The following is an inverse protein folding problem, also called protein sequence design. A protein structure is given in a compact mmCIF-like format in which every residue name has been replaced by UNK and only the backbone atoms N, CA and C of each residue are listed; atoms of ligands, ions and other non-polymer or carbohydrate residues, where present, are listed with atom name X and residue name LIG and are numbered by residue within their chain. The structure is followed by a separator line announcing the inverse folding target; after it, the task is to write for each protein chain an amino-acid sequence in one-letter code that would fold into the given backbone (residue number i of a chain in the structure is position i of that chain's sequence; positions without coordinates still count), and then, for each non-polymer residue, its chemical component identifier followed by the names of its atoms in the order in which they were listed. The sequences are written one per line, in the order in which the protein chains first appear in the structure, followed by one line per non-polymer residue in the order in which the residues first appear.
data_IF_800331801999
#
_entry.id   IF_800331801999
#
_cell.length_a   1.000
_cell.length_b   1.000
_cell.length_c   1.000
_cell.angle_alpha   90.00
_cell.angle_beta   90.00
_cell.angle_gamma   90.00
#
_symmetry.space_group_name_H-M   'P 1'
#
loop_
_entity.id
_entity.type
_entity.pdbx_description
1 polymer ?
#
# COMPACT_ATOMS: atom_id res chain seq x y z
N UNK A 1 -74.57 -10.48 0.76
CA UNK A 1 -73.22 -11.38 0.34
C UNK A 1 -72.14 -10.16 0.74
N UNK A 2 -71.26 -10.44 1.15
CA UNK A 2 -69.98 -9.94 1.83
C UNK A 2 -68.89 -10.46 1.00
N UNK A 3 -68.11 -9.08 0.14
CA UNK A 3 -66.73 -10.19 -0.36
C UNK A 3 -65.45 -10.39 0.69
N UNK A 4 -65.22 -11.21 0.48
CA UNK A 4 -64.17 -12.10 1.21
C UNK A 4 -62.58 -11.57 0.74
N UNK A 5 -62.09 -10.62 1.12
CA UNK A 5 -60.55 -10.17 0.33
C UNK A 5 -59.77 -11.35 0.97
N UNK A 6 -59.08 -12.26 -0.05
CA UNK A 6 -57.68 -12.37 0.22
C UNK A 6 -56.52 -11.85 -0.42
N UNK A 7 -55.79 -11.89 0.71
CA UNK A 7 -54.33 -11.00 0.57
C UNK A 7 -53.23 -12.08 0.52
N UNK A 8 -52.58 -11.97 -0.97
CA UNK A 8 -51.54 -12.71 -1.50
C UNK A 8 -50.49 -12.52 -0.83
N UNK A 9 -49.62 -12.88 0.01
CA UNK A 9 -48.21 -11.88 0.70
C UNK A 9 -47.37 -12.94 0.03
N UNK A 10 -46.26 -12.36 -0.78
CA UNK A 10 -45.56 -12.66 -2.13
C UNK A 10 -44.24 -12.33 -1.25
N UNK A 11 -43.69 -13.32 -0.94
CA UNK A 11 -42.16 -13.68 -0.55
C UNK A 11 -41.24 -13.22 -1.64
N UNK A 12 -40.55 -11.78 -1.68
CA UNK A 12 -39.95 -11.68 -2.96
C UNK A 12 -38.53 -11.86 -2.08
N UNK A 13 -38.16 -13.22 -2.92
CA UNK A 13 -36.83 -13.76 -2.44
C UNK A 13 -35.06 -12.53 -3.23
N UNK A 14 -34.77 -11.92 -2.96
CA UNK A 14 -33.66 -11.04 -3.56
C UNK A 14 -32.33 -11.44 -3.85
N UNK A 15 -32.40 -12.29 -4.77
CA UNK A 15 -30.66 -12.90 -4.52
C UNK A 15 -29.81 -11.72 -5.50
N UNK A 16 -28.82 -11.63 -4.38
CA UNK A 16 -28.06 -10.76 -4.67
C UNK A 16 -26.89 -11.29 -5.21
N UNK A 17 -26.34 -11.50 -6.41
CA UNK A 17 -25.65 -12.12 -7.40
C UNK A 17 -24.29 -10.92 -7.06
N UNK A 18 -23.56 -10.82 -6.05
CA UNK A 18 -22.42 -10.32 -5.98
C UNK A 18 -21.38 -10.52 -7.09
N UNK A 19 -21.39 -9.39 -7.94
CA UNK A 19 -20.32 -9.79 -9.36
C UNK A 19 -19.27 -8.92 -8.10
N UNK A 20 -18.09 -9.74 -8.20
CA UNK A 20 -16.98 -9.13 -7.31
C UNK A 20 -15.82 -8.36 -8.39
N UNK A 21 -15.92 -7.45 -8.59
CA UNK A 21 -15.11 -6.80 -9.14
C UNK A 21 -13.86 -6.12 -8.49
N UNK A 22 -12.34 -6.28 -9.01
CA UNK A 22 -11.48 -5.78 -8.19
C UNK A 22 -11.41 -4.17 -8.06
N UNK A 23 -11.62 -3.73 -6.84
CA UNK A 23 -11.34 -2.37 -6.61
C UNK A 23 -10.41 -2.30 -5.10
N UNK A 24 -10.52 -1.10 -4.63
CA UNK A 24 -9.01 -0.26 -4.41
C UNK A 24 -9.52 -0.33 -2.74
N UNK A 25 -8.90 -1.93 -2.42
CA UNK A 25 -9.47 -2.38 -0.67
C UNK A 25 -7.93 -1.66 0.12
N UNK A 26 -7.34 -1.12 0.16
CA UNK A 26 -6.88 -0.26 0.97
C UNK A 26 -5.94 0.40 0.22
N UNK A 27 -5.72 2.01 0.19
CA UNK A 27 -5.17 3.23 0.14
C UNK A 27 -4.74 4.20 1.14
N UNK A 28 -3.75 5.04 0.93
CA UNK A 28 -3.44 6.42 1.80
C UNK A 28 -2.98 7.51 0.80
N UNK A 29 -3.93 8.58 1.57
CA UNK A 29 -4.03 9.97 1.53
C UNK A 29 -2.98 10.35 2.66
N UNK A 30 -2.76 11.63 2.70
CA UNK A 30 -1.48 12.51 3.42
C UNK A 30 -2.11 13.62 3.62
N UNK A 31 -3.31 14.12 2.69
CA UNK A 31 -3.94 15.45 2.84
C UNK A 31 -4.70 15.79 3.43
N UNK A 32 -5.52 15.12 4.23
CA UNK A 32 -6.88 14.67 4.74
C UNK A 32 -7.03 14.02 5.84
N UNK A 33 -7.74 14.17 6.50
CA UNK A 33 -8.67 15.55 7.08
C UNK A 33 -8.17 16.33 7.79
N UNK A 34 -6.61 16.25 7.79
CA UNK A 34 -5.31 16.82 8.74
C UNK A 34 -4.32 16.08 7.61
N UNK A 35 -3.60 17.39 6.76
CA UNK A 35 -2.54 16.87 6.42
C UNK A 35 -1.02 16.58 6.99
N UNK A 36 -0.66 15.39 6.78
CA UNK A 36 0.73 15.12 7.43
C UNK A 36 1.68 16.05 7.28
N UNK A 37 2.87 16.00 8.01
CA UNK A 37 3.88 16.62 8.05
C UNK A 37 5.23 15.75 7.21
N UNK A 38 4.81 14.45 7.01
CA UNK A 38 5.53 13.54 6.81
C UNK A 38 6.53 12.78 7.13
N UNK A 39 6.77 13.27 8.56
CA UNK A 39 7.69 12.78 9.70
C UNK A 39 6.95 11.51 10.79
N UNK A 40 5.67 11.58 10.53
CA UNK A 40 4.77 10.79 11.56
C UNK A 40 5.33 9.04 11.25
N UNK A 41 5.87 8.71 12.52
CA UNK A 41 6.02 7.30 12.61
C UNK A 41 5.44 5.98 11.70
N UNK A 42 3.78 6.11 11.79
CA UNK A 42 2.94 5.63 11.13
C UNK A 42 2.34 6.30 10.32
N UNK A 43 1.42 5.37 9.62
CA UNK A 43 0.19 6.40 8.95
C UNK A 43 -0.92 4.97 8.46
N UNK A 44 -2.22 4.98 9.19
CA UNK A 44 -2.80 4.22 9.33
C UNK A 44 -3.78 4.56 7.41
N UNK A 45 -4.21 3.43 7.02
CA UNK A 45 -4.65 3.43 5.36
C UNK A 45 -5.67 4.44 5.94
N UNK A 46 -6.39 5.51 5.07
CA UNK A 46 -7.55 6.03 5.02
C UNK A 46 -8.42 5.26 4.26
N UNK A 47 -8.32 4.38 2.99
CA UNK A 47 -9.05 3.40 2.57
C UNK A 47 -9.25 2.33 3.04
N UNK A 48 -9.66 1.44 3.79
CA UNK A 48 -9.69 0.06 4.64
C UNK A 48 -11.09 -0.45 4.00
N UNK A 49 -10.72 -1.79 3.67
CA UNK A 49 -11.87 -2.30 3.55
C UNK A 49 -12.15 -2.59 4.46
N UNK A 50 -13.99 -2.82 5.05
CA UNK A 50 -14.43 -3.39 5.92
C UNK A 50 -13.91 -4.53 6.57
N UNK A 51 -13.71 -5.47 5.87
CA UNK A 51 -13.34 -7.08 6.04
C UNK A 51 -11.81 -6.95 5.86
N UNK A 52 -11.22 -5.86 6.02
CA UNK A 52 -9.71 -6.15 6.49
C UNK A 52 -9.34 -5.50 7.92
N UNK A 53 -8.55 -6.22 8.15
CA UNK A 53 -7.75 -5.70 9.45
C UNK A 53 -7.05 -4.00 9.30
N UNK A 54 -6.74 -3.36 10.11
CA UNK A 54 -6.42 -2.01 9.47
C UNK A 54 -4.94 -2.15 9.33
N UNK A 55 -5.12 -1.73 8.30
CA UNK A 55 -3.64 -1.57 7.32
C UNK A 55 -2.94 -0.36 7.72
N UNK A 56 -1.45 -0.29 8.38
CA UNK A 56 -0.72 0.98 8.38
C UNK A 56 0.59 0.49 7.92
N UNK A 57 0.59 2.42 7.44
CA UNK A 57 2.36 2.17 6.26
C UNK A 57 3.05 2.71 7.46
N UNK A 58 4.09 2.06 7.98
CA UNK A 58 5.45 2.32 8.45
C UNK A 58 6.88 2.19 8.31
N UNK A 59 7.54 2.70 8.56
CA UNK A 59 9.18 2.69 8.36
C UNK A 59 9.92 1.28 8.85
N UNK A 60 10.47 1.23 8.26
CA UNK A 60 11.89 0.44 8.83
C UNK A 60 13.16 1.17 9.56
N UNK A 61 13.91 0.52 9.86
CA UNK A 61 14.77 0.96 10.77
C UNK A 61 15.90 2.24 9.89
N UNK A 62 16.06 1.67 8.77
CA UNK A 62 16.87 2.36 7.63
C UNK A 62 16.19 4.05 7.16
N UNK A 63 14.44 3.88 7.39
CA UNK A 63 13.92 5.54 6.83
C UNK A 63 13.69 6.27 7.94
N UNK A 64 14.77 7.31 8.25
CA UNK A 64 14.68 7.88 9.38
C UNK A 64 13.78 9.17 9.14
N UNK A 65 12.44 9.72 9.86
CA UNK A 65 12.10 10.47 9.67
C UNK A 65 12.35 12.29 9.90
N UNK A 66 13.58 12.88 9.40
CA UNK A 66 14.17 13.87 9.24
C UNK A 66 13.62 15.35 8.59
N UNK A 67 13.87 15.00 7.67
CA UNK A 67 13.27 16.19 6.33
C UNK A 67 12.05 15.65 6.30
N UNK A 68 10.73 16.40 6.43
CA UNK A 68 9.29 16.42 6.59
C UNK A 68 8.57 16.80 5.26
N UNK A 69 7.90 15.85 4.83
CA UNK A 69 7.23 16.56 3.57
C UNK A 69 5.68 16.52 3.75
N UNK A 70 5.17 17.43 3.70
CA UNK A 70 3.78 18.23 3.83
C UNK A 70 3.52 17.34 3.21
N UNK A 71 1.63 16.79 3.24
CA UNK A 71 1.05 16.08 2.65
C UNK A 71 1.44 14.71 1.96
N UNK A 72 3.05 14.22 2.22
CA UNK A 72 3.54 12.99 1.87
C UNK A 72 3.83 11.97 2.73
N UNK A 73 4.70 10.99 2.87
CA UNK A 73 5.25 10.48 3.63
C UNK A 73 6.54 10.05 3.42
N UNK A 74 7.65 10.20 4.02
CA UNK A 74 9.48 10.34 3.82
C UNK A 74 10.03 10.34 4.63
N UNK A 75 11.53 10.14 4.66
CA UNK A 75 12.45 9.73 5.80
C UNK A 75 13.56 9.68 4.77
N UNK A 76 14.80 10.28 5.71
CA UNK A 76 15.99 9.65 5.09
C UNK A 76 16.99 8.31 4.84
N UNK A 77 17.55 8.13 3.95
CA UNK A 77 18.15 6.47 3.90
C UNK A 77 19.52 6.70 3.73
N UNK A 78 19.56 5.76 4.37
CA UNK A 78 21.49 5.50 4.64
C UNK A 78 21.51 4.91 2.90
N UNK A 79 23.33 5.50 2.90
CA UNK A 79 23.97 5.37 1.59
C UNK A 79 23.79 3.58 1.46
N UNK A 80 22.84 2.92 0.68
CA UNK A 80 23.39 1.53 0.28
C UNK A 80 23.74 1.54 -1.10
N UNK A 81 24.38 0.35 -1.29
CA UNK A 81 25.20 0.29 -2.67
C UNK A 81 24.09 -0.43 -3.40
N UNK A 82 23.38 -1.40 -2.58
CA UNK A 82 22.34 -2.10 -3.23
C UNK A 82 21.06 -3.02 -2.74
N UNK A 83 20.45 -3.73 -3.12
CA UNK A 83 19.42 -4.46 -2.49
C UNK A 83 19.40 -4.88 -0.79
N UNK A 84 20.72 -6.02 -0.82
CA UNK A 84 21.16 -6.17 0.32
C UNK A 84 21.62 -5.84 1.31
N UNK A 85 22.49 -4.40 1.00
CA UNK A 85 22.57 -3.53 2.08
C UNK A 85 21.20 -2.76 2.16
N UNK A 86 20.41 -2.87 1.54
CA UNK A 86 18.93 -1.68 1.82
C UNK A 86 18.29 -2.69 2.82
N UNK A 87 18.35 -4.03 2.61
CA UNK A 87 17.67 -5.39 3.56
C UNK A 87 18.23 -5.04 4.81
N UNK A 88 19.72 -5.18 5.01
CA UNK A 88 20.00 -5.46 5.97
C UNK A 88 20.57 -3.84 6.58
N UNK A 89 19.80 -2.63 6.03
CA UNK A 89 19.80 -1.33 7.18
C UNK A 89 18.60 -0.99 7.63
N UNK A 90 17.11 -1.97 6.46
CA UNK A 90 15.60 -1.68 6.71
C UNK A 90 15.68 -0.69 6.30
N UNK A 91 16.46 -0.08 4.88
CA UNK A 91 15.83 0.88 4.18
C UNK A 91 14.37 0.81 3.51
N UNK A 92 13.79 1.01 4.66
CA UNK A 92 12.08 0.38 4.09
C UNK A 92 10.75 0.93 4.37
N UNK A 93 9.55 0.88 3.02
CA UNK A 93 8.63 1.57 3.88
C UNK A 93 8.02 -0.39 4.18
N UNK A 94 7.02 -0.25 5.15
CA UNK A 94 6.36 -1.33 4.99
C UNK A 94 5.00 -1.32 5.46
N UNK A 95 3.60 -2.02 4.71
CA UNK A 95 2.29 -2.33 5.33
C UNK A 95 1.76 -3.46 5.11
N UNK A 96 0.36 -4.41 5.81
CA UNK A 96 -0.10 -5.06 5.67
C UNK A 96 -1.10 -5.35 5.70
N UNK A 97 -1.51 -6.53 5.10
CA UNK A 97 -3.05 -6.74 4.65
C UNK A 97 -3.58 -8.17 5.32
N UNK A 98 -4.72 -8.14 5.88
CA UNK A 98 -4.88 -9.38 6.40
C UNK A 98 -6.34 -9.34 6.66
N UNK A 99 -7.10 -10.56 5.77
CA UNK A 99 -8.64 -10.55 6.25
C UNK A 99 -9.24 -10.79 7.60
N UNK A 100 -10.25 -10.09 7.94
CA UNK A 100 -10.93 -10.60 8.87
C UNK A 100 -11.28 -11.74 9.30
N UNK A 101 -11.34 -12.71 10.24
CA UNK A 101 -12.06 -14.43 10.40
C UNK A 101 -13.61 -14.25 9.35
N UNK A 102 -13.14 -15.39 8.69
CA UNK A 102 -14.06 -15.82 7.36
C UNK A 102 -14.27 -15.18 6.50
N UNK A 103 -13.35 -14.24 6.33
CA UNK A 103 -12.61 -13.32 4.85
C UNK A 103 -11.33 -14.22 4.24
N UNK A 104 -11.54 -13.95 3.00
CA UNK A 104 -10.02 -14.02 2.06
C UNK A 104 -9.80 -13.05 1.10
N UNK A 105 -8.50 -12.83 0.81
CA UNK A 105 -7.92 -11.55 0.19
C UNK A 105 -7.45 -12.10 -1.46
N UNK A 106 -7.63 -11.53 -2.54
CA UNK A 106 -6.94 -11.79 -3.45
C UNK A 106 -6.77 -10.04 -4.22
N UNK A 107 -5.23 -9.87 -4.60
CA UNK A 107 -4.53 -8.99 -4.96
C UNK A 107 -4.91 -8.75 -6.47
N UNK A 108 -5.12 -7.60 -7.18
CA UNK A 108 -4.70 -7.40 -8.31
C UNK A 108 -3.72 -6.28 -8.80
N UNK A 109 -3.03 -5.30 -8.74
CA UNK A 109 -2.59 -4.21 -8.61
C UNK A 109 -2.25 -3.00 -7.45
N UNK A 110 -0.87 -2.85 -7.44
CA UNK A 110 -0.24 -2.16 -6.55
C UNK A 110 0.01 -0.85 -7.39
N UNK A 111 -0.67 0.45 -6.36
CA UNK A 111 -0.16 1.80 -7.35
C UNK A 111 0.77 2.65 -6.36
N UNK A 112 1.44 3.24 -6.31
CA UNK A 112 2.35 4.14 -5.76
C UNK A 112 2.84 5.76 -6.62
N UNK A 113 2.67 6.65 -5.63
CA UNK A 113 3.16 7.89 -6.09
C UNK A 113 4.94 7.97 -5.29
N UNK A 114 5.87 7.84 -5.79
CA UNK A 114 7.60 7.92 -5.44
C UNK A 114 7.67 9.48 -5.13
N UNK A 115 8.43 9.91 -4.03
CA UNK A 115 9.28 10.93 -4.40
C UNK A 115 10.32 10.80 -3.94
N UNK A 116 11.66 11.30 -4.53
CA UNK A 116 13.06 11.35 -4.25
C UNK A 116 13.90 12.80 -4.08
N UNK A 117 14.83 13.56 -3.58
CA UNK A 117 15.49 14.27 -3.39
C UNK A 117 16.83 13.50 -4.15
N UNK A 118 17.73 14.70 -4.57
CA UNK A 118 19.05 14.56 -5.39
C UNK A 118 19.84 13.47 -5.04
N UNK A 119 20.05 13.18 -3.70
CA UNK A 119 21.55 12.58 -3.16
C UNK A 119 20.53 11.25 -2.16
N UNK A 120 19.52 10.67 -2.36
CA UNK A 120 18.56 9.90 -1.77
C UNK A 120 18.61 8.62 -2.45
N UNK A 121 18.11 7.32 -2.33
CA UNK A 121 18.15 6.71 -2.48
C UNK A 121 16.86 6.95 -3.97
N UNK A 122 17.69 6.27 -5.01
CA UNK A 122 16.80 6.40 -6.19
C UNK A 122 16.29 4.85 -7.18
N UNK A 123 16.96 3.59 -6.35
CA UNK A 123 16.91 2.29 -7.11
C UNK A 123 15.83 1.79 -6.21
N UNK A 124 14.73 1.37 -6.84
CA UNK A 124 13.96 0.51 -5.59
C UNK A 124 13.24 -0.76 -6.15
N UNK A 125 12.61 -1.58 -5.18
CA UNK A 125 12.36 -2.53 -5.20
C UNK A 125 10.80 -3.09 -4.36
N UNK A 126 9.95 -3.72 -4.93
CA UNK A 126 8.74 -4.30 -4.52
C UNK A 126 8.85 -5.61 -3.82
N UNK A 127 8.56 -6.14 -2.16
CA UNK A 127 8.76 -7.23 -1.78
C UNK A 127 7.36 -7.80 -1.29
N UNK A 128 7.30 -8.77 -0.94
CA UNK A 128 5.79 -9.33 0.02
C UNK A 128 6.45 -10.62 0.62
N UNK A 129 5.53 -10.67 1.91
CA UNK A 129 6.08 -12.28 3.00
C UNK A 129 4.58 -12.59 2.91
N UNK A 130 4.23 -13.95 3.34
CA UNK A 130 2.96 -14.57 3.76
C UNK A 130 3.92 -14.78 5.27
N UNK A 131 4.98 -14.86 5.85
CA UNK A 131 5.48 -15.46 7.11
C UNK A 131 5.88 -14.08 7.69
N UNK A 132 6.16 -12.93 7.18
CA UNK A 132 6.92 -11.76 7.71
C UNK A 132 8.15 -11.64 8.22
N UNK A 133 8.62 -12.93 7.54
CA UNK A 133 10.35 -13.69 7.58
C UNK A 133 10.62 -13.41 6.32
N UNK A 134 10.42 -14.06 5.15
CA UNK A 134 10.71 -14.62 3.81
C UNK A 134 9.91 -13.45 2.81
N UNK A 135 10.75 -12.69 2.07
CA UNK A 135 10.37 -11.92 1.38
C UNK A 135 10.89 -12.17 -0.29
N UNK A 136 9.78 -11.77 -1.13
CA UNK A 136 9.69 -12.53 -2.11
C UNK A 136 9.81 -11.25 -3.07
N UNK A 137 10.51 -11.19 -4.23
CA UNK A 137 10.45 -10.09 -4.98
C UNK A 137 9.11 -9.38 -5.90
N UNK A 138 8.57 -8.62 -6.17
CA UNK A 138 7.76 -8.78 -7.23
C UNK A 138 8.31 -7.47 -8.45
N UNK A 139 8.14 -8.00 -9.59
CA UNK A 139 8.56 -7.47 -10.66
C UNK A 139 10.03 -8.59 -11.35
N UNK A 140 10.49 -8.11 -12.19
CA UNK A 140 11.54 -9.07 -12.52
C UNK A 140 12.73 -8.15 -12.62
N UNK A 141 12.79 -6.78 -12.74
CA UNK A 141 13.67 -5.76 -12.29
C UNK A 141 13.81 -5.00 -11.58
N UNK A 142 14.65 -4.23 -11.12
CA UNK A 142 15.05 -3.05 -10.27
C UNK A 142 14.15 -1.73 -10.79
N UNK A 143 13.47 -0.54 -10.30
CA UNK A 143 13.18 0.40 -10.77
C UNK A 143 14.13 1.62 -10.39
N UNK A 144 14.24 2.16 -11.63
CA UNK A 144 15.05 3.52 -11.05
C UNK A 144 13.98 5.10 -11.39
N UNK A 145 13.72 5.86 -10.24
CA UNK A 145 12.92 6.84 -10.54
C UNK A 145 14.49 8.16 -10.40
N UNK A 146 14.44 9.08 -11.82
CA UNK A 146 15.28 9.77 -12.23
C UNK A 146 14.49 11.55 -11.84
N UNK A 147 13.30 11.17 -11.73
CA UNK A 147 12.80 12.77 -11.31
C UNK A 147 12.45 13.24 -10.15
N UNK A 148 12.79 14.70 -9.79
CA UNK A 148 13.48 15.26 -8.51
C UNK A 148 12.33 15.96 -7.98
N UNK A 149 10.79 15.76 -8.66
CA UNK A 149 10.23 16.89 -8.30
C UNK A 149 9.58 16.86 -7.00
N UNK A 150 8.74 17.91 -6.51
CA UNK A 150 8.71 17.83 -4.82
C UNK A 150 7.70 16.77 -4.31
N UNK A 151 6.55 16.94 -5.73
CA UNK A 151 5.40 16.02 -5.37
C UNK A 151 5.64 14.54 -5.61
N UNK A 152 6.61 14.38 -5.69
CA UNK A 152 6.82 13.28 -6.79
C UNK A 152 6.18 12.32 -8.07
N UNK A 153 6.30 11.50 -8.46
CA UNK A 153 6.25 10.58 -9.74
C UNK A 153 5.02 9.75 -9.63
N UNK A 154 4.06 9.68 -10.19
CA UNK A 154 3.67 7.87 -10.30
C UNK A 154 4.02 6.83 -10.94
N UNK A 155 4.05 6.04 -10.34
CA UNK A 155 4.83 5.20 -10.96
C UNK A 155 4.34 3.87 -11.82
N UNK A 156 4.78 3.18 -12.80
CA UNK A 156 3.91 2.49 -13.63
C UNK A 156 3.39 1.05 -12.30
N UNK A 157 1.73 1.10 -12.48
CA UNK A 157 1.25 0.20 -11.45
C UNK A 157 1.45 -1.56 -11.57
N UNK A 158 1.57 -1.88 -10.92
CA UNK A 158 2.00 -3.27 -10.79
C UNK A 158 1.26 -4.25 -10.38
N UNK A 159 1.20 -5.22 -11.85
CA UNK A 159 -0.14 -6.18 -11.66
C UNK A 159 0.67 -7.33 -10.55
N UNK A 160 -0.64 -7.46 -9.65
CA UNK A 160 -0.35 -8.77 -8.78
C UNK A 160 -1.01 -9.98 -9.19
N UNK A 161 -2.07 -10.37 -10.36
CA UNK A 161 -2.55 -10.79 -10.57
C UNK A 161 -1.93 -12.38 -11.08
N UNK A 162 -0.65 -11.95 -11.10
CA UNK A 162 0.14 -13.47 -11.82
C UNK A 162 1.02 -13.94 -10.39
N UNK A 163 0.31 -13.48 -9.25
CA UNK A 163 1.77 -13.25 -8.09
C UNK A 163 0.21 -14.69 -7.20
N UNK A 164 0.11 -15.87 -7.77
CA UNK A 164 -0.72 -17.21 -7.22
C UNK A 164 -0.67 -16.86 -5.63
N UNK A 165 0.36 -16.98 -5.06
CA UNK A 165 -0.18 -16.75 -3.45
C UNK A 165 -0.34 -15.58 -2.90
N UNK A 166 -0.64 -14.05 -3.65
CA UNK A 166 -1.38 -13.10 -3.41
C UNK A 166 -3.19 -13.63 -3.55
N UNK A 167 -3.41 -14.70 -4.03
CA UNK A 167 -4.54 -14.89 -4.28
C UNK A 167 -5.49 -16.03 -3.49
N UNK A 168 -6.59 -15.52 -2.82
CA UNK A 168 -7.25 -16.45 -1.96
C UNK A 168 -6.63 -16.72 -0.36
N UNK A 169 -5.95 -15.75 -0.19
CA UNK A 169 -4.84 -15.37 1.14
C UNK A 169 -6.26 -15.75 2.06
N UNK A 170 -6.07 -16.80 3.21
CA UNK A 170 -7.03 -16.65 4.60
C UNK A 170 -6.80 -15.59 5.12
N UNK A 171 -7.93 -15.46 6.62
CA UNK A 171 -7.42 -14.62 7.53
C UNK A 171 -6.55 -15.38 8.75
N UNK A 172 -6.22 -16.39 8.31
CA UNK A 172 -4.72 -16.66 9.08
C UNK A 172 -3.21 -16.23 8.93
N UNK A 173 -3.23 -15.69 7.40
CA UNK A 173 -1.99 -15.21 7.12
C UNK A 173 -2.40 -13.39 6.79
N UNK A 174 -0.55 -13.32 6.70
CA UNK A 174 -0.87 -11.46 7.23
C UNK A 174 0.31 -11.16 5.37
N UNK A 175 -0.57 -10.96 4.54
CA UNK A 175 0.06 -10.69 3.78
C UNK A 175 1.27 -9.27 3.86
N UNK A 176 2.45 -8.98 4.07
CA UNK A 176 2.97 -7.90 4.46
C UNK A 176 4.27 -7.45 2.94
N UNK A 177 4.02 -5.99 2.71
CA UNK A 177 4.43 -5.52 1.81
C UNK A 177 5.91 -5.21 2.49
N UNK A 178 6.70 -4.82 1.61
CA UNK A 178 7.56 -3.99 1.55
C UNK A 178 8.14 -2.97 0.26
N UNK A 179 8.68 -1.79 0.56
CA UNK A 179 9.34 -1.36 -0.48
C UNK A 179 10.70 -0.98 -0.54
N UNK A 180 11.80 -1.87 -0.66
CA UNK A 180 13.16 -1.16 -0.32
C UNK A 180 14.02 -0.59 -1.22
N UNK A 181 14.97 0.25 -1.27
CA UNK A 181 15.49 1.92 -1.97
C UNK A 181 16.71 2.02 -1.41
N UNK A 182 17.59 1.96 -2.18
CA UNK A 182 18.97 2.20 -2.55
C UNK A 182 19.15 3.18 -3.73
N UNK A 183 21.18 3.17 -3.42
CA UNK A 183 21.85 3.92 -4.43
C UNK A 183 22.00 5.26 -3.68
N UNK A 184 21.73 5.59 -2.79
CA UNK A 184 21.76 6.89 -1.91
C UNK A 184 23.20 7.44 -2.24
N UNK A 185 23.53 8.77 -2.06
CA UNK A 185 25.19 8.85 -2.46
C UNK A 185 25.62 9.99 -1.09
N UNK A 186 24.58 10.38 -0.42
CA UNK A 186 25.01 11.60 0.67
C UNK A 186 24.81 10.40 2.05
N UNK A 187 25.44 10.87 2.98
CA UNK A 187 25.41 11.00 4.49
C UNK A 187 24.74 11.46 5.62
N UNK A 188 24.90 12.76 5.01
CA UNK A 188 24.89 14.33 5.71
C UNK A 188 23.54 15.22 4.38
N UNK A 189 23.23 16.60 5.22
CA UNK A 189 22.36 17.34 4.25
C UNK A 189 21.01 17.11 4.49
N UNK A 190 20.21 17.82 3.34
CA UNK A 190 19.07 17.68 3.56
C UNK A 190 17.78 17.17 2.08
N UNK A 191 18.85 16.54 1.19
CA UNK A 191 18.50 15.79 -0.29
C UNK A 191 18.55 14.88 -0.15
N UNK A 192 18.31 14.33 0.92
CA UNK A 192 18.36 12.70 1.22
C UNK A 192 16.95 12.02 1.35
N UNK A 193 15.47 12.75 1.26
CA UNK A 193 14.76 11.72 1.72
C UNK A 193 13.77 11.04 0.28
N UNK A 194 13.85 9.96 0.68
CA UNK A 194 12.79 9.09 0.13
C UNK A 194 12.09 8.26 0.37
N UNK A 195 10.52 8.50 -0.24
CA UNK A 195 9.36 7.55 -0.03
C UNK A 195 7.70 8.40 -1.19
N UNK A 196 6.96 8.16 -0.14
CA UNK A 196 5.89 8.75 -0.78
C UNK A 196 5.38 9.65 -1.12
N UNK A 197 4.97 10.76 -2.16
CA UNK A 197 4.89 11.76 -2.80
C UNK A 197 3.61 12.19 -2.27
N UNK A 198 3.27 13.38 -2.74
CA UNK A 198 2.44 14.54 -1.73
C UNK A 198 1.20 14.10 -2.58
N UNK A 199 0.18 13.64 -2.11
CA UNK A 199 -1.61 13.62 -2.26
C UNK A 199 -1.68 15.66 -2.17
N UNK A 200 -2.60 15.38 -3.12
CA UNK A 200 -3.04 16.71 -3.67
C UNK A 200 -3.99 17.29 -2.57
N UNK A 201 -4.94 18.42 -2.74
CA UNK A 201 -5.50 18.78 -1.48
C UNK A 201 -6.81 18.46 -1.40
N UNK A 202 -7.39 17.53 -2.56
CA UNK A 202 -8.51 16.85 -2.36
C UNK A 202 -8.29 15.57 -1.60
N UNK A 203 -6.56 15.15 -1.24
CA UNK A 203 -6.48 13.74 -0.86
C UNK A 203 -6.39 12.44 -1.87
N UNK A 204 -5.49 12.73 -3.01
CA UNK A 204 -5.12 11.78 -4.28
C UNK A 204 -4.53 10.88 -3.15
N UNK A 205 -4.62 9.70 -3.65
CA UNK A 205 -4.06 8.24 -2.56
C UNK A 205 -2.28 8.53 -3.55
N UNK A 206 -1.73 8.69 -2.23
CA UNK A 206 0.08 8.24 -2.86
C UNK A 206 0.21 6.78 -2.82
N UNK A 207 -0.31 6.16 -2.24
CA UNK A 207 -0.31 4.26 -2.26
C UNK A 207 -1.10 3.79 -2.24
N UNK A 208 -1.95 2.77 -3.30
CA UNK A 208 -3.15 1.99 -3.58
C UNK A 208 -3.15 0.46 -3.77
N UNK A 209 -3.74 -0.03 -2.76
CA UNK A 209 -3.68 -1.50 -3.34
C UNK A 209 -5.46 -2.00 -3.82
N UNK A 210 -5.23 -2.32 -4.67
CA UNK A 210 -6.62 -2.87 -5.43
C UNK A 210 -6.64 -4.36 -5.28
N UNK A 211 -7.78 -4.77 -5.24
CA UNK A 211 -8.14 -6.37 -4.83
C UNK A 211 -9.75 -6.94 -4.61
N UNK A 212 -10.08 -7.83 -4.66
CA UNK A 212 -11.18 -8.31 -3.89
C UNK A 212 -10.73 -8.94 -2.31
N UNK A 213 -11.87 -8.67 -1.78
CA UNK A 213 -12.06 -9.17 -0.56
C UNK A 213 -13.21 -9.93 0.11
N UNK A 214 -13.54 -11.07 -0.01
CA UNK A 214 -14.29 -11.99 -0.46
C UNK A 214 -14.67 -12.88 0.92
N UNK A 215 -16.11 -13.19 1.36
CA UNK A 215 -15.83 -14.72 2.38
C UNK A 215 -15.23 -15.85 1.64
N UNK A 216 -14.73 -16.53 2.39
CA UNK A 216 -14.49 -17.64 2.47
C UNK A 216 -15.56 -18.87 2.14
N UNK A 217 -15.63 -19.61 0.83
CA UNK A 217 -16.60 -21.03 0.71
C UNK A 217 -16.31 -22.01 1.12
#
# INVERSE_FOLDING_TARGET
MKPVYYYVFALIVSVCLTNEGFGQIVAWQFALPEPSTGREKTAAATTNHANLEQSVLSRGPGAVPKQGNLRGFSGNFPVNADQEAAKISGAYYQFTVKAKPGYQVSLSSLEATLRRQAESAHIYRWMYSLDGKTFKEIGDQDITITDLTNNGVKQPAISLTGYNDLQHVSSSKTITFRIYAWGGTATEGSARAFGFGKSDSKGSNALALDGTVSPVK
#
